data_IF_200599582470
#
_entry.id   IF_200599582470
#
_cell.length_a   1.000
_cell.length_b   1.000
_cell.length_c   1.000
_cell.angle_alpha   90.00
_cell.angle_beta   90.00
_cell.angle_gamma   90.00
#
_symmetry.space_group_name_H-M   'P 1'
#
loop_
_entity.id
_entity.type
_entity.pdbx_description
1 polymer ?
#
# COMPACT_ATOMS: atom_id res chain seq x y z
N UNK A 1 -19.48 -14.22 22.80
CA UNK A 1 -18.34 -13.71 22.28
C UNK A 1 -18.72 -12.78 21.27
N UNK A 2 -18.13 -11.60 20.85
CA UNK A 2 -18.80 -10.42 19.50
C UNK A 2 -18.52 -11.23 18.60
N UNK A 3 -19.32 -10.93 17.50
CA UNK A 3 -19.13 -11.50 16.15
C UNK A 3 -18.30 -10.78 15.31
N UNK A 4 -17.76 -9.51 15.84
CA UNK A 4 -16.11 -9.46 15.15
C UNK A 4 -15.17 -10.00 15.23
N UNK A 5 -15.24 -10.62 16.54
CA UNK A 5 -13.79 -10.98 17.17
C UNK A 5 -13.78 -13.00 16.53
N UNK A 6 -14.54 -13.40 16.33
CA UNK A 6 -14.70 -14.51 15.70
C UNK A 6 -14.25 -14.34 13.90
N UNK A 7 -14.44 -13.28 13.02
CA UNK A 7 -13.47 -13.16 11.81
C UNK A 7 -12.59 -12.95 11.89
N UNK A 8 -12.38 -12.03 12.88
CA UNK A 8 -10.81 -11.93 12.29
C UNK A 8 -9.94 -12.69 13.22
N UNK A 9 -10.26 -13.17 14.08
CA UNK A 9 -9.50 -15.23 14.56
C UNK A 9 -9.53 -15.90 13.59
N UNK A 10 -10.59 -16.14 12.39
CA UNK A 10 -10.53 -16.60 11.39
C UNK A 10 -9.02 -16.36 10.25
N UNK A 11 -9.16 -14.86 10.20
CA UNK A 11 -8.53 -14.33 9.15
C UNK A 11 -7.22 -14.61 10.01
N UNK A 12 -6.67 -14.16 11.06
CA UNK A 12 -5.66 -14.67 12.06
C UNK A 12 -4.85 -16.18 11.23
N UNK A 13 -5.45 -16.84 11.93
CA UNK A 13 -5.31 -18.43 11.85
C UNK A 13 -5.33 -18.86 10.08
N UNK A 14 -5.72 -18.39 9.51
CA UNK A 14 -5.68 -18.38 8.13
C UNK A 14 -4.23 -17.62 7.37
N UNK A 15 -4.07 -16.64 7.70
CA UNK A 15 -2.76 -16.14 7.56
C UNK A 15 -1.77 -16.79 7.82
N UNK A 16 -1.87 -17.12 8.88
CA UNK A 16 -0.70 -18.39 9.96
C UNK A 16 -0.13 -19.22 8.99
N UNK A 17 -1.63 -20.18 8.98
CA UNK A 17 -1.63 -21.96 8.03
C UNK A 17 -1.34 -21.18 6.80
N UNK A 18 -1.55 -20.38 5.74
CA UNK A 18 -1.11 -19.99 4.65
C UNK A 18 0.26 -19.90 4.49
N UNK A 19 0.81 -19.02 5.77
CA UNK A 19 2.18 -18.84 5.49
C UNK A 19 3.29 -20.33 5.88
N UNK A 20 2.41 -20.56 7.04
CA UNK A 20 3.40 -22.08 6.65
C UNK A 20 3.13 -23.25 6.21
N UNK A 21 1.99 -23.56 5.51
CA UNK A 21 1.77 -24.66 4.95
C UNK A 21 1.33 -23.98 2.70
N UNK A 22 1.64 -23.24 3.04
CA UNK A 22 0.87 -22.76 1.84
C UNK A 22 -0.46 -22.24 1.00
N UNK A 23 -0.86 -21.75 0.32
CA UNK A 23 -2.42 -21.13 0.43
C UNK A 23 -2.79 -22.59 -0.21
N UNK A 24 -2.26 -23.44 -1.47
CA UNK A 24 -2.77 -24.63 -1.98
C UNK A 24 -3.51 -25.28 -1.28
N UNK A 25 -2.49 -25.58 -0.22
CA UNK A 25 -2.58 -26.94 0.67
C UNK A 25 -3.32 -26.97 2.09
N UNK A 26 -3.85 -25.37 2.10
CA UNK A 26 -4.60 -25.22 3.26
C UNK A 26 -6.11 -24.68 2.99
N UNK A 27 -7.01 -25.63 3.82
CA UNK A 27 -8.44 -25.67 3.48
C UNK A 27 -9.20 -25.01 5.12
N UNK A 28 -10.51 -24.16 4.48
CA UNK A 28 -11.59 -23.91 5.22
C UNK A 28 -11.61 -24.82 6.59
N UNK A 29 -11.46 -26.23 6.46
CA UNK A 29 -11.76 -27.57 7.20
C UNK A 29 -10.41 -27.27 8.38
N UNK A 30 -9.35 -26.79 7.94
CA UNK A 30 -8.12 -27.22 8.83
C UNK A 30 -7.93 -26.17 9.50
N UNK A 31 -8.20 -24.97 8.94
CA UNK A 31 -8.08 -23.68 9.75
C UNK A 31 -9.75 -23.39 10.51
N UNK A 32 -10.49 -24.09 10.29
CA UNK A 32 -11.83 -23.96 11.74
C UNK A 32 -11.59 -25.23 12.93
N UNK A 33 -10.64 -26.59 12.70
CA UNK A 33 -9.89 -27.67 13.08
C UNK A 33 -9.04 -26.62 13.92
N UNK A 34 -7.91 -26.09 13.25
CA UNK A 34 -6.70 -25.04 14.26
C UNK A 34 -7.53 -24.24 15.44
N UNK A 35 -8.46 -23.16 14.43
CA UNK A 35 -9.76 -22.15 15.42
C UNK A 35 -10.26 -23.05 16.70
N UNK A 36 -10.65 -24.21 16.58
CA UNK A 36 -11.43 -24.94 17.74
C UNK A 36 -12.81 -24.28 17.33
N UNK A 37 -13.63 -24.09 15.85
CA UNK A 37 -14.80 -23.92 16.17
C UNK A 37 -15.32 -25.00 14.75
N UNK A 38 -16.51 -24.79 15.32
CA UNK A 38 -17.27 -25.79 13.83
C UNK A 38 -16.96 -25.61 12.60
N UNK A 39 -17.29 -26.74 11.74
CA UNK A 39 -17.10 -25.79 10.00
C UNK A 39 -18.43 -25.22 9.43
N UNK A 40 -19.42 -25.20 10.14
CA UNK A 40 -20.75 -24.63 10.19
C UNK A 40 -20.31 -22.75 10.23
N UNK A 41 -20.00 -22.69 11.63
CA UNK A 41 -19.20 -21.34 12.16
C UNK A 41 -18.47 -21.02 11.49
N UNK A 42 -17.63 -21.44 10.80
CA UNK A 42 -16.70 -21.13 9.78
C UNK A 42 -17.36 -20.59 8.63
N UNK A 43 -18.19 -21.23 8.12
CA UNK A 43 -18.37 -21.02 6.56
C UNK A 43 -20.03 -20.13 6.75
N UNK A 44 -20.40 -19.93 8.18
CA UNK A 44 -21.24 -19.07 8.71
C UNK A 44 -20.31 -17.30 7.87
N UNK A 45 -19.35 -17.02 8.02
CA UNK A 45 -18.46 -15.82 7.89
C UNK A 45 -17.83 -15.91 6.57
N UNK A 46 -17.36 -17.44 5.70
CA UNK A 46 -16.44 -16.94 4.80
C UNK A 46 -16.89 -18.39 3.62
N UNK A 47 -17.73 -18.39 2.62
CA UNK A 47 -18.25 -19.48 1.92
C UNK A 47 -17.04 -20.39 1.37
N UNK A 48 -16.01 -19.70 0.86
CA UNK A 48 -14.71 -20.05 0.32
C UNK A 48 -13.57 -19.54 0.31
N UNK A 49 -12.60 -20.44 0.80
CA UNK A 49 -10.86 -19.93 0.80
C UNK A 49 -10.75 -18.31 -0.42
N UNK A 50 -11.13 -18.07 -1.48
CA UNK A 50 -11.16 -17.11 -1.68
C UNK A 50 -12.16 -15.80 -1.39
N UNK A 51 -13.36 -16.00 -0.84
CA UNK A 51 -13.25 -14.75 -0.12
C UNK A 51 -12.83 -14.08 1.56
N UNK A 52 -11.96 -15.23 2.11
CA UNK A 52 -11.28 -15.12 3.21
C UNK A 52 -10.21 -14.64 2.47
N UNK A 53 -9.20 -14.69 1.87
CA UNK A 53 -8.06 -14.55 1.29
C UNK A 53 -9.07 -13.00 0.66
N UNK A 54 -9.92 -12.48 -0.06
CA UNK A 54 -10.03 -10.94 -0.11
C UNK A 54 -10.77 -10.17 1.00
N UNK A 55 -11.31 -10.80 1.97
CA UNK A 55 -11.46 -10.56 3.37
C UNK A 55 -10.02 -9.61 4.09
N UNK A 56 -8.83 -10.52 3.97
CA UNK A 56 -7.76 -10.37 4.27
C UNK A 56 -7.50 -8.79 3.66
N UNK A 57 -7.27 -8.93 2.50
CA UNK A 57 -6.57 -8.10 1.56
C UNK A 57 -7.67 -6.70 1.75
N UNK A 58 -9.17 -6.62 2.04
CA UNK A 58 -9.79 -5.45 1.88
C UNK A 58 -9.71 -4.67 3.95
N UNK A 59 -9.41 -5.89 4.59
CA UNK A 59 -9.25 -5.37 6.14
C UNK A 59 -7.78 -4.95 6.36
N UNK A 60 -6.85 -5.35 5.90
CA UNK A 60 -5.39 -5.36 5.88
C UNK A 60 -4.63 -4.20 4.88
N UNK A 61 -5.32 -4.12 3.81
CA UNK A 61 -4.06 -3.35 2.51
C UNK A 61 -5.34 -2.47 2.00
N UNK A 62 -6.52 -2.65 1.39
CA UNK A 62 -7.87 -2.13 0.49
C UNK A 62 -7.86 -0.85 1.68
N UNK A 63 -8.58 -1.11 2.49
CA UNK A 63 -9.23 -0.44 3.71
C UNK A 63 -8.45 0.48 3.92
N UNK A 64 -7.22 0.44 4.40
CA UNK A 64 -6.23 1.84 4.94
C UNK A 64 -6.05 2.14 4.26
N UNK A 65 -5.75 1.92 2.85
CA UNK A 65 -5.19 2.74 1.71
C UNK A 65 -6.45 3.53 1.42
N UNK A 66 -7.83 3.07 1.30
CA UNK A 66 -8.80 4.14 1.38
C UNK A 66 -9.13 5.08 2.12
N UNK A 67 -8.46 4.57 3.43
CA UNK A 67 -8.74 5.81 4.25
C UNK A 67 -7.33 7.10 4.60
N UNK A 68 -6.00 6.42 3.90
CA UNK A 68 -4.93 7.43 3.22
C UNK A 68 -5.30 8.37 2.47
N UNK A 69 -5.86 7.37 1.51
CA UNK A 69 -6.74 8.55 0.08
C UNK A 69 -8.29 9.21 0.70
N UNK A 70 -8.87 9.00 1.47
CA UNK A 70 -9.96 10.06 2.12
C UNK A 70 -9.31 11.27 2.87
N UNK A 71 -8.24 10.81 3.86
CA UNK A 71 -7.84 12.09 4.64
C UNK A 71 -6.74 12.79 3.45
N UNK A 72 -6.27 12.75 2.46
CA UNK A 72 -5.66 13.42 1.84
C UNK A 72 -6.36 14.29 0.78
N UNK A 73 -7.86 13.63 0.57
CA UNK A 73 -8.99 14.36 0.04
C UNK A 73 -9.52 15.67 1.12
N UNK A 74 -9.91 15.29 1.99
CA UNK A 74 -9.89 15.92 2.72
C UNK A 74 -9.43 17.34 3.13
N UNK A 75 -8.08 17.26 2.82
CA UNK A 75 -6.67 18.42 2.84
C UNK A 75 -5.94 18.66 1.88
N UNK A 76 -6.96 18.81 0.68
CA UNK A 76 -6.83 19.80 -0.39
C UNK A 76 -6.92 21.83 0.10
N UNK A 77 -6.27 22.08 -0.30
CA UNK A 77 -4.86 21.85 -1.73
C UNK A 77 -4.39 21.34 -0.60
N UNK A 78 -3.07 20.48 -1.79
CA UNK A 78 -1.82 19.44 -1.03
C UNK A 78 -0.98 20.27 -1.05
N UNK A 79 0.06 20.74 -0.07
CA UNK A 79 1.16 21.18 0.56
C UNK A 79 2.28 20.12 0.23
N UNK A 80 3.28 20.80 0.22
CA UNK A 80 4.64 19.83 0.42
C UNK A 80 4.61 18.93 1.92
N UNK A 81 3.90 19.38 2.71
CA UNK A 81 3.24 19.07 4.21
C UNK A 81 2.60 17.60 3.92
N UNK A 82 1.43 18.16 3.74
CA UNK A 82 0.30 17.05 3.37
C UNK A 82 0.87 15.77 2.38
N UNK A 83 1.75 16.15 1.23
CA UNK A 83 2.03 15.08 0.16
C UNK A 83 3.04 14.04 1.20
N UNK A 84 3.85 14.72 2.46
CA UNK A 84 4.92 14.10 2.99
C UNK A 84 4.21 13.07 4.17
N UNK A 85 2.90 13.55 4.60
CA UNK A 85 2.31 13.23 5.62
C UNK A 85 1.56 11.78 5.11
N UNK A 86 0.89 11.75 3.59
CA UNK A 86 0.54 10.91 2.62
C UNK A 86 1.33 9.67 2.54
N UNK A 87 2.10 9.81 2.65
CA UNK A 87 3.40 9.24 2.35
C UNK A 87 3.92 8.40 4.18
N UNK A 88 4.07 9.47 4.77
CA UNK A 88 3.61 8.90 5.98
C UNK A 88 3.23 7.83 6.04
N UNK A 89 1.75 7.84 5.85
CA UNK A 89 0.39 7.00 6.57
C UNK A 89 0.31 5.76 5.82
N UNK A 90 0.86 6.24 4.16
CA UNK A 90 0.67 5.12 3.00
C UNK A 90 1.94 4.16 3.15
N UNK A 91 3.13 4.19 4.38
CA UNK A 91 4.44 3.80 4.38
C UNK A 91 3.47 2.72 5.79
N UNK A 92 3.09 3.22 6.38
CA UNK A 92 2.44 2.29 7.70
C UNK A 92 1.55 1.65 7.36
N UNK A 93 0.46 1.66 6.05
CA UNK A 93 0.05 0.88 5.53
C UNK A 93 0.63 -0.60 5.37
N UNK A 94 1.49 0.09 4.24
CA UNK A 94 2.57 -0.78 3.48
C UNK A 94 3.22 -2.09 4.51
N UNK A 95 4.14 -1.38 5.87
CA UNK A 95 4.69 -2.35 7.32
C UNK A 95 3.05 -2.94 7.56
N UNK A 96 2.19 -2.71 7.95
CA UNK A 96 1.20 -3.39 8.40
C UNK A 96 0.98 -4.78 7.40
N UNK A 97 0.83 -4.40 5.87
CA UNK A 97 0.34 -5.60 5.07
C UNK A 97 1.46 -6.32 4.42
N UNK A 98 3.12 -6.38 4.96
CA UNK A 98 4.25 -6.81 5.04
C UNK A 98 3.75 -8.27 4.60
N UNK A 99 3.00 -9.23 5.93
CA UNK A 99 2.90 -10.55 5.34
C UNK A 99 1.81 -11.11 4.13
N UNK A 100 1.04 -9.96 3.96
CA UNK A 100 0.30 -10.40 3.17
C UNK A 100 0.44 -10.18 1.79
N UNK A 101 1.22 -9.19 1.72
CA UNK A 101 1.77 -8.89 0.67
C UNK A 101 2.73 -10.02 0.20
N UNK A 102 3.39 -10.32 1.08
CA UNK A 102 4.69 -11.43 0.71
C UNK A 102 3.92 -12.81 0.45
N UNK A 103 2.79 -13.43 1.00
CA UNK A 103 1.67 -14.34 0.87
C UNK A 103 1.28 -14.24 -0.86
N UNK A 104 1.08 -12.89 -1.17
CA UNK A 104 0.25 -12.56 -2.15
C UNK A 104 1.44 -12.69 -3.79
N UNK A 105 2.62 -12.37 -3.13
CA UNK A 105 3.79 -12.63 -4.32
C UNK A 105 4.21 -14.09 -4.55
N UNK A 106 4.02 -14.99 -3.55
CA UNK A 106 4.85 -15.94 -3.61
C UNK A 106 3.11 -17.21 -4.19
N UNK A 107 2.11 -16.31 -3.99
CA UNK A 107 1.00 -17.17 -4.69
C UNK A 107 0.54 -16.54 -5.92
N UNK A 108 0.89 -16.04 -6.67
CA UNK A 108 0.37 -14.62 -7.56
C UNK A 108 -0.19 -15.66 -8.72
N UNK A 109 -0.24 -16.82 -9.14
CA UNK A 109 -0.45 -18.02 -9.89
C UNK A 109 -2.24 -17.90 -9.65
N UNK A 110 -2.47 -18.57 -8.06
CA UNK A 110 -3.89 -19.06 -7.67
C UNK A 110 -4.55 -17.82 -7.69
N UNK A 111 -3.79 -16.60 -6.96
CA UNK A 111 -4.84 -15.23 -6.31
C UNK A 111 -5.07 -14.53 -7.75
N UNK A 112 -4.54 -14.54 -8.91
CA UNK A 112 -4.70 -13.91 -10.21
C UNK A 112 -6.33 -13.37 -10.64
N UNK A 113 -6.84 -14.55 -10.46
CA UNK A 113 -8.66 -13.88 -10.66
C UNK A 113 -8.92 -13.62 -9.70
N UNK A 114 -8.35 -12.94 -8.55
CA UNK A 114 -8.97 -12.17 -7.70
C UNK A 114 -8.81 -10.87 -8.29
N UNK A 115 -9.77 -9.95 -8.20
CA UNK A 115 -9.56 -8.71 -8.65
C UNK A 115 -8.44 -7.89 -7.77
N UNK A 116 -8.21 -8.30 -6.82
CA UNK A 116 -7.08 -7.63 -5.43
C UNK A 116 -6.34 -6.73 -6.31
N UNK A 117 -5.52 -7.14 -7.89
CA UNK A 117 -3.83 -6.54 -8.24
C UNK A 117 -4.75 -5.33 -8.79
N UNK A 118 -5.98 -5.33 -9.52
CA UNK A 118 -6.65 -4.38 -10.36
C UNK A 118 -7.14 -2.79 -9.29
N UNK A 119 -7.66 -3.56 -8.24
CA UNK A 119 -8.28 -2.40 -6.80
C UNK A 119 -6.96 -1.78 -6.08
N UNK A 120 -5.76 -2.63 -6.55
CA UNK A 120 -4.61 -2.11 -5.40
C UNK A 120 -3.48 -0.81 -6.62
N UNK A 121 -4.00 -1.71 -8.08
CA UNK A 121 -3.09 -0.42 -9.01
C UNK A 121 -3.74 0.86 -9.04
N UNK A 122 -5.35 0.65 -8.48
CA UNK A 122 -6.62 1.74 -8.75
C UNK A 122 -6.27 3.08 -7.42
N UNK A 123 -5.97 2.32 -6.54
CA UNK A 123 -5.58 3.30 -5.47
C UNK A 123 -4.14 3.74 -5.26
N UNK A 124 -2.91 2.84 -6.03
CA UNK A 124 -1.48 3.52 -6.14
C UNK A 124 -1.72 4.90 -7.41
N UNK A 125 -3.08 4.63 -8.46
CA UNK A 125 -3.04 5.61 -9.02
C UNK A 125 -3.72 6.79 -8.63
N UNK A 126 -4.49 7.05 -7.97
CA UNK A 126 -5.37 7.83 -7.03
C UNK A 126 -4.06 8.63 -5.98
N UNK A 127 -3.59 7.68 -5.13
CA UNK A 127 -2.45 8.19 -4.13
C UNK A 127 -1.56 9.33 -5.05
N UNK A 128 -0.80 8.44 -6.41
CA UNK A 128 -0.13 9.48 -7.54
C UNK A 128 -0.77 10.59 -7.78
N UNK A 129 -1.92 10.86 -8.22
CA UNK A 129 -2.53 11.86 -8.35
C UNK A 129 -2.83 12.95 -7.18
N UNK A 130 -2.53 12.25 -6.44
CA UNK A 130 -2.99 13.26 -4.83
C UNK A 130 -1.43 13.99 -4.33
N UNK A 131 -0.28 13.45 -4.60
CA UNK A 131 1.22 13.60 -4.54
C UNK A 131 1.98 14.25 -5.38
N UNK A 132 0.87 14.00 -6.78
CA UNK A 132 1.40 15.23 -7.90
C UNK A 132 1.06 16.62 -8.23
N UNK A 133 1.51 17.27 -8.45
CA UNK A 133 1.05 18.98 -8.97
C UNK A 133 0.36 18.81 -10.40
N UNK A 134 -0.47 19.46 -10.15
CA UNK A 134 -1.42 19.26 -11.92
C UNK A 134 -0.72 19.77 -13.00
N UNK A 135 0.29 20.53 -12.71
CA UNK A 135 0.80 21.35 -13.90
C UNK A 135 2.47 20.35 -13.53
N UNK A 136 2.62 19.55 -13.43
CA UNK A 136 3.81 18.82 -12.93
C UNK A 136 4.92 18.91 -14.35
N UNK A 137 6.19 18.96 -14.52
CA UNK A 137 6.61 18.27 -15.54
C UNK A 137 6.90 16.76 -15.41
N UNK A 138 7.19 16.40 -17.10
CA UNK A 138 7.21 14.89 -16.68
C UNK A 138 8.52 14.31 -16.04
N UNK A 139 8.88 14.98 -15.60
CA UNK A 139 10.47 14.53 -14.83
C UNK A 139 10.22 14.68 -13.06
N UNK A 140 9.43 15.35 -12.84
CA UNK A 140 8.51 15.41 -11.69
C UNK A 140 7.33 14.20 -11.28
N UNK A 141 6.63 14.22 -12.71
CA UNK A 141 5.73 12.84 -12.83
C UNK A 141 6.57 11.62 -11.91
N UNK A 142 7.01 11.25 -13.12
CA UNK A 142 8.35 10.10 -12.88
C UNK A 142 9.18 10.41 -11.25
N UNK A 143 9.52 11.38 -10.31
CA UNK A 143 9.95 11.13 -9.31
C UNK A 143 8.74 10.47 -8.17
N UNK A 144 7.37 11.64 -8.55
CA UNK A 144 6.02 10.79 -8.01
C UNK A 144 5.86 9.27 -7.80
N UNK A 145 5.91 8.97 -9.25
CA UNK A 145 5.36 7.36 -9.26
C UNK A 145 6.72 6.54 -8.74
N UNK A 146 7.85 7.08 -8.48
CA UNK A 146 9.53 6.42 -8.71
C UNK A 146 9.14 6.18 -7.04
N UNK A 147 8.79 7.08 -6.55
CA UNK A 147 8.49 7.44 -4.59
C UNK A 147 7.46 5.98 -3.70
N UNK A 148 6.27 5.77 -4.85
CA UNK A 148 5.54 5.15 -4.72
C UNK A 148 6.06 3.85 -4.95
N UNK A 149 6.46 3.61 -5.65
CA UNK A 149 7.31 2.19 -6.68
C UNK A 149 8.59 1.82 -5.76
N UNK A 150 9.41 2.69 -4.99
CA UNK A 150 10.08 2.44 -4.25
C UNK A 150 9.73 2.00 -2.86
N UNK A 151 8.48 2.51 -2.25
CA UNK A 151 7.83 1.67 -0.86
C UNK A 151 7.70 0.56 -0.87
N UNK A 152 6.69 0.43 -2.35
CA UNK A 152 6.77 -1.11 -2.84
C UNK A 152 7.84 -2.08 -2.82
N UNK A 153 8.64 -1.79 -3.91
CA UNK A 153 9.66 -2.85 -4.21
C UNK A 153 10.98 -3.01 -3.00
N UNK A 154 11.20 -2.55 -2.45
CA UNK A 154 12.17 -2.72 -1.43
C UNK A 154 11.66 -3.84 -0.42
N UNK A 155 10.27 -4.07 -0.43
CA UNK A 155 9.76 -5.24 0.03
C UNK A 155 10.27 -6.47 -0.30
N UNK A 156 11.06 -6.67 -2.00
CA UNK A 156 11.61 -7.69 -2.38
C UNK A 156 13.03 -7.34 -2.85
N UNK A 157 13.03 -6.51 -3.43
CA UNK A 157 14.47 -6.53 -3.89
C UNK A 157 15.75 -6.03 -2.16
N UNK A 158 15.48 -5.92 -1.54
CA UNK A 158 15.84 -6.37 -0.15
C UNK A 158 15.63 -7.41 0.75
N UNK A 159 15.21 -8.39 0.10
CA UNK A 159 15.58 -10.02 0.84
C UNK A 159 16.98 -10.28 1.28
N UNK A 160 18.12 -9.91 0.31
CA UNK A 160 19.16 -10.70 0.78
C UNK A 160 19.88 -9.48 1.99
N UNK A 161 19.11 -8.67 2.34
CA UNK A 161 19.68 -7.66 3.35
C UNK A 161 19.12 -8.01 4.67
N UNK A 162 20.59 -7.80 5.55
CA UNK A 162 20.19 -8.03 6.87
C UNK A 162 19.55 -7.37 7.62
N UNK A 163 19.51 -5.83 7.00
CA UNK A 163 18.37 -5.44 8.11
C UNK A 163 16.53 -5.46 8.08
N UNK A 164 16.46 -5.39 9.39
CA UNK A 164 14.77 -5.54 9.50
C UNK A 164 13.67 -5.21 8.47
N UNK A 165 12.81 -5.60 8.73
CA UNK A 165 11.45 -4.79 8.23
C UNK A 165 11.65 -3.69 8.00
N UNK A 166 11.59 -3.15 9.03
CA UNK A 166 10.92 -1.65 9.71
C UNK A 166 12.30 -0.36 9.26
N UNK A 167 14.08 -0.97 9.07
CA UNK A 167 14.56 -0.31 8.89
C UNK A 167 14.28 -0.25 7.71
N UNK A 168 14.21 -1.39 6.54
CA UNK A 168 13.88 -1.40 5.00
C UNK A 168 12.76 -0.32 4.78
N UNK A 169 11.73 -0.48 5.34
CA UNK A 169 10.53 0.66 5.12
C UNK A 169 10.90 2.05 5.35
N UNK A 170 11.52 2.02 6.31
CA UNK A 170 11.68 3.66 6.82
C UNK A 170 12.74 4.34 5.98
N UNK A 171 13.98 3.27 5.59
CA UNK A 171 14.42 3.74 4.32
C UNK A 171 13.87 4.05 2.85
N UNK A 172 12.74 3.57 2.97
CA UNK A 172 12.28 3.14 1.47
C UNK A 172 11.45 4.69 1.58
N UNK A 173 10.90 5.11 2.92
CA UNK A 173 9.77 6.38 2.77
C UNK A 173 11.20 7.44 2.86
N UNK A 174 11.84 7.26 3.97
CA UNK A 174 12.80 8.59 3.45
C UNK A 174 13.64 8.44 2.15
N UNK A 175 14.01 7.67 1.21
CA UNK A 175 14.17 7.58 -0.29
C UNK A 175 12.61 8.08 -0.61
N UNK A 176 11.68 7.97 -0.36
CA UNK A 176 10.61 8.24 -1.14
C UNK A 176 9.94 10.01 -0.74
N UNK A 177 10.19 10.26 0.38
CA UNK A 177 10.19 11.95 0.58
C UNK A 177 10.73 12.47 -0.04
N UNK A 178 12.22 12.33 -0.13
CA UNK A 178 13.36 12.86 -0.73
C UNK A 178 12.59 13.26 -2.23
N UNK A 179 12.36 12.22 -2.84
CA UNK A 179 11.80 12.43 -4.63
C UNK A 179 10.51 12.91 -4.64
N UNK A 180 9.72 13.74 -3.46
CA UNK A 180 8.39 14.15 -3.57
C UNK A 180 8.71 15.08 -3.68
N UNK A 181 9.79 15.62 -2.29
CA UNK A 181 10.46 17.26 -2.16
C UNK A 181 11.12 17.71 -3.35
N UNK A 182 11.68 16.96 -4.04
CA UNK A 182 12.77 17.53 -5.49
C UNK A 182 11.76 17.69 -6.59
N UNK A 183 9.93 16.54 -6.53
CA UNK A 183 9.30 17.10 -7.33
C UNK A 183 8.56 18.42 -6.97
N UNK A 184 7.83 18.74 -5.85
CA UNK A 184 7.32 19.88 -5.70
C UNK A 184 8.07 20.98 -5.72
N UNK A 185 9.46 20.96 -5.46
CA UNK A 185 10.24 21.96 -5.40
C UNK A 185 10.81 22.64 -7.03
N UNK A 186 10.50 21.65 -7.93
CA UNK A 186 10.93 21.68 -9.64
C UNK A 186 9.68 21.98 -10.33
N UNK A 187 8.39 22.29 -9.97
CA UNK A 187 7.09 21.99 -10.10
C UNK A 187 7.09 23.88 -9.77
N UNK A 188 7.79 24.88 -9.32
CA UNK A 188 8.10 25.96 -8.22
C UNK A 188 8.26 26.97 -9.87
N UNK A 189 7.28 28.02 -10.24
CA UNK A 189 7.70 28.77 -11.27
C UNK A 189 8.96 29.20 -10.90
N UNK A 190 10.22 29.18 -11.73
CA UNK A 190 11.43 29.47 -12.14
C UNK A 190 11.45 31.30 -11.84
N UNK A 191 12.25 31.77 -11.19
CA UNK A 191 12.80 33.48 -11.21
C UNK A 191 11.88 34.21 -12.27
N UNK A 192 10.71 34.99 -12.73
CA UNK A 192 10.28 36.03 -13.66
C UNK A 192 11.92 36.26 -14.47
N UNK A 193 11.88 36.27 -15.96
CA UNK A 193 13.04 36.41 -16.12
C UNK A 193 13.38 37.95 -15.93
N UNK A 194 14.54 38.45 -15.30
CA UNK A 194 14.56 40.02 -14.99
C UNK A 194 14.48 40.68 -16.51
N UNK A 195 13.42 41.57 -16.82
CA UNK A 195 13.26 42.37 -17.50
C UNK A 195 14.19 43.46 -18.04
N UNK A 196 15.57 43.45 -18.72
CA UNK A 196 16.45 44.18 -19.09
C UNK A 196 15.87 45.19 -19.33
N UNK A 197 16.20 46.32 -18.60
CA UNK A 197 16.02 47.59 -18.47
C UNK A 197 16.79 47.88 -19.50
N UNK A 198 16.24 48.30 -21.38
CA UNK A 198 16.92 48.43 -21.94
C UNK A 198 17.12 50.01 -21.70
N UNK A 199 17.78 50.71 -21.69
CA UNK A 199 18.05 52.34 -21.20
C UNK A 199 18.64 52.97 -22.85
N UNK A 200 17.56 53.22 -23.76
CA UNK A 200 18.17 53.67 -24.91
C UNK A 200 18.74 55.22 -24.42
N UNK A 201 19.81 55.36 -24.99
CA UNK A 201 20.53 56.49 -25.53
C UNK A 201 20.95 56.37 -27.09
#
# INVERSE_FOLDING_TARGET
>A
MSRGNTRQRIQDVALELFAERGYEKTSLREIAEQLGVTKAALYYHFKTKEDLVTSLFEDLVLGPADAVIAWAEAHQPTTLETKLEILNRYSACIGNATPLVRFMHENQAALRDLSIGEQMKTRILTLLQLIKDQDAALTDQVRCASALFTMHSTLFTLEGSNADPEEKRKAALEVAQELVTAAHHGSAPGPAPETGNARHE
#
